data_IF_854230776803
#
_entry.id   IF_854230776803
#
_cell.length_a   1.000
_cell.length_b   1.000
_cell.length_c   1.000
_cell.angle_alpha   90.00
_cell.angle_beta   90.00
_cell.angle_gamma   90.00
#
_symmetry.space_group_name_H-M   'P 1'
#
loop_
_entity.id
_entity.type
_entity.pdbx_description
1 polymer ?
#
# COMPACT_ATOMS: atom_id res chain seq x y z
N UNK A 1 -23.62 -7.07 6.36
CA UNK A 1 -22.57 -6.03 7.14
C UNK A 1 -21.71 -5.47 6.18
N UNK A 2 -21.88 -3.94 6.10
CA UNK A 2 -21.25 -3.33 5.60
C UNK A 2 -19.55 -3.77 6.07
N UNK A 3 -19.04 -3.25 4.66
CA UNK A 3 -17.36 -3.68 4.58
C UNK A 3 -16.52 -2.72 5.42
N UNK A 4 -15.68 -2.62 6.32
CA UNK A 4 -15.16 -0.85 6.70
C UNK A 4 -14.28 -1.10 5.82
N UNK A 5 -14.02 0.47 5.46
CA UNK A 5 -13.22 0.43 4.66
C UNK A 5 -11.66 0.29 4.44
N UNK A 6 -11.40 0.76 5.77
CA UNK A 6 -9.94 -0.17 6.06
C UNK A 6 -9.83 -1.81 5.32
N UNK A 7 -10.83 -2.49 5.62
CA UNK A 7 -10.17 -3.54 5.09
C UNK A 7 -10.51 -3.67 3.83
N UNK A 8 -11.37 -2.75 3.21
CA UNK A 8 -12.31 -2.79 1.51
C UNK A 8 -10.20 -2.50 0.88
N UNK A 9 -10.00 -1.73 1.80
CA UNK A 9 -8.59 -1.01 0.70
C UNK A 9 -7.11 -1.73 0.63
N UNK A 10 -7.70 -3.07 2.60
CA UNK A 10 -6.62 -4.30 1.82
C UNK A 10 -6.36 -5.14 1.39
N UNK A 11 -7.90 -5.05 1.42
CA UNK A 11 -8.40 -6.40 0.27
C UNK A 11 -7.91 -6.24 -1.20
N UNK A 12 -8.11 -4.95 -1.61
CA UNK A 12 -7.93 -4.60 -2.94
C UNK A 12 -6.51 -4.25 -3.48
N UNK A 13 -5.87 -4.10 -2.26
CA UNK A 13 -4.22 -3.90 -2.68
C UNK A 13 -3.43 -5.52 -2.44
N UNK A 14 -4.05 -6.58 -1.49
CA UNK A 14 -3.29 -7.84 -1.25
C UNK A 14 -2.94 -8.42 -2.39
N UNK A 15 -3.85 -8.57 -3.29
CA UNK A 15 -3.44 -9.56 -5.16
C UNK A 15 -1.69 -8.74 -5.45
N UNK A 16 -1.34 -7.85 -4.78
CA UNK A 16 -0.29 -7.00 -5.87
C UNK A 16 1.20 -7.68 -5.03
N UNK A 17 1.00 -8.10 -3.62
CA UNK A 17 2.22 -8.37 -3.00
C UNK A 17 1.92 -10.08 -2.84
N UNK A 18 3.15 -10.86 -2.40
CA UNK A 18 3.51 -11.73 -2.33
C UNK A 18 2.52 -12.76 -1.50
N UNK A 19 1.74 -13.85 -1.36
CA UNK A 19 0.94 -14.80 -1.04
C UNK A 19 1.30 -14.83 0.57
N UNK A 20 2.72 -15.00 0.61
CA UNK A 20 3.30 -15.16 2.25
C UNK A 20 3.14 -13.64 3.08
N UNK A 21 3.19 -12.66 2.21
CA UNK A 21 2.98 -10.94 2.89
C UNK A 21 2.04 -11.33 4.31
N UNK A 22 2.58 -10.39 4.93
CA UNK A 22 1.96 -10.39 6.78
C UNK A 22 1.49 -9.00 6.67
N UNK A 23 0.20 -8.58 6.51
CA UNK A 23 -0.32 -7.35 6.25
C UNK A 23 -1.04 -7.20 7.76
N UNK A 24 -0.81 -5.48 8.01
CA UNK A 24 -1.23 -5.00 9.30
C UNK A 24 -1.92 -4.16 9.22
N UNK A 25 -3.30 -3.58 9.23
CA UNK A 25 -3.72 -2.23 9.08
C UNK A 25 -4.43 -1.72 10.27
N UNK A 26 -4.40 -0.56 10.32
CA UNK A 26 -4.75 0.50 11.75
C UNK A 26 -5.22 1.67 11.22
N UNK A 27 -5.98 2.10 12.37
CA UNK A 27 -6.20 4.24 11.85
C UNK A 27 -5.36 4.47 12.47
N UNK A 28 -4.80 5.77 12.27
CA UNK A 28 -3.96 7.02 13.12
C UNK A 28 -4.32 8.51 12.27
N UNK A 29 -4.62 9.24 13.50
CA UNK A 29 -4.98 10.39 12.85
C UNK A 29 -6.16 10.40 12.07
N UNK A 30 -7.16 9.47 12.14
CA UNK A 30 -7.96 9.70 11.03
C UNK A 30 -7.35 8.89 9.56
N UNK A 31 -6.26 8.91 9.31
CA UNK A 31 -5.42 8.01 8.44
C UNK A 31 -5.91 6.71 8.45
N UNK A 32 -5.64 6.25 7.46
CA UNK A 32 -5.50 4.39 7.30
C UNK A 32 -4.07 4.21 7.00
N UNK A 33 -3.54 3.34 7.71
CA UNK A 33 -2.33 2.77 7.72
C UNK A 33 -2.21 1.50 7.55
N UNK A 34 -1.50 1.18 6.58
CA UNK A 34 -1.36 -0.22 6.00
C UNK A 34 0.27 -0.36 6.40
N UNK A 35 0.29 -1.73 7.02
CA UNK A 35 1.70 -2.16 7.23
C UNK A 35 2.31 -3.80 6.49
N UNK A 36 3.00 -4.07 5.62
CA UNK A 36 2.99 -5.04 4.66
C UNK A 36 4.65 -5.01 4.78
N UNK A 37 5.03 -6.53 4.76
CA UNK A 37 6.68 -7.10 4.87
C UNK A 37 5.73 -8.38 4.68
N UNK A 38 6.91 -9.51 4.43
CA UNK A 38 6.85 -11.03 3.88
C UNK A 38 8.24 -11.61 3.86
N UNK A 39 8.42 -12.64 4.36
CA UNK A 39 9.78 -13.61 4.06
C UNK A 39 10.20 -13.42 2.95
N UNK A 40 11.41 -13.57 2.71
CA UNK A 40 12.58 -13.13 1.97
C UNK A 40 12.93 -14.56 1.10
N UNK A 41 13.46 -15.54 1.85
CA UNK A 41 14.58 -16.55 1.58
C UNK A 41 13.69 -17.67 2.91
N UNK A 42 14.23 -18.63 2.06
CA UNK A 42 14.21 -20.11 2.66
C UNK A 42 14.80 -20.54 2.80
N UNK A 43 16.28 -20.06 2.91
CA UNK A 43 17.29 -20.13 3.12
C UNK A 43 18.04 -20.75 4.61
N UNK A 44 18.47 -21.94 5.04
CA UNK A 44 18.39 -22.23 6.34
C UNK A 44 19.22 -21.41 7.21
N UNK A 45 20.19 -21.07 6.43
CA UNK A 45 21.06 -19.91 7.56
C UNK A 45 20.76 -18.60 7.78
N UNK A 46 19.67 -18.28 7.00
CA UNK A 46 18.62 -17.15 6.96
C UNK A 46 17.43 -17.28 7.49
N UNK A 47 16.58 -17.70 8.10
CA UNK A 47 15.48 -18.46 7.95
C UNK A 47 14.64 -17.34 8.52
N UNK A 48 15.10 -16.30 9.23
CA UNK A 48 14.18 -15.07 9.66
C UNK A 48 14.44 -13.62 8.86
N UNK A 49 15.20 -14.10 7.74
CA UNK A 49 15.68 -13.01 6.35
C UNK A 49 13.90 -12.26 6.04
N UNK A 50 13.53 -10.87 6.35
CA UNK A 50 12.15 -10.52 6.18
C UNK A 50 12.83 -9.26 5.05
N UNK A 51 11.55 -8.88 4.17
CA UNK A 51 12.10 -7.91 3.19
C UNK A 51 11.76 -6.52 3.82
N UNK A 52 12.28 -5.52 3.68
CA UNK A 52 11.82 -4.14 3.80
C UNK A 52 10.62 -3.77 4.03
N UNK A 53 10.25 -2.79 5.33
CA UNK A 53 8.70 -3.05 5.30
C UNK A 53 8.15 -2.02 4.97
N UNK A 54 7.22 -1.89 4.41
CA UNK A 54 5.95 -0.55 3.71
C UNK A 54 4.94 -0.24 4.63
N UNK A 55 4.77 1.04 4.96
CA UNK A 55 3.64 1.75 5.16
C UNK A 55 3.13 2.40 4.32
N UNK A 56 1.96 2.08 4.44
CA UNK A 56 1.22 2.38 2.82
C UNK A 56 0.22 3.60 4.32
N UNK A 57 0.17 4.76 4.00
CA UNK A 57 -0.73 5.71 4.37
C UNK A 57 -1.61 6.27 3.34
N UNK A 58 -3.27 6.11 3.79
CA UNK A 58 -4.15 6.75 3.01
C UNK A 58 -4.53 7.43 3.93
N UNK A 59 -4.56 8.87 3.23
CA UNK A 59 -4.79 10.34 4.14
C UNK A 59 -6.26 10.78 4.23
N UNK A 60 -6.54 10.99 5.36
CA UNK A 60 -8.01 11.62 5.40
C UNK A 60 -8.45 12.12 4.16
N UNK A 61 -8.01 13.02 3.45
CA UNK A 61 -8.78 13.99 2.46
C UNK A 61 -8.95 12.73 0.98
N UNK A 62 -7.92 11.44 0.96
CA UNK A 62 -8.52 10.58 -0.15
C UNK A 62 -9.33 9.80 0.41
N UNK A 63 -9.71 9.29 1.88
CA UNK A 63 -10.85 8.80 2.33
C UNK A 63 -11.87 9.61 2.13
N UNK A 64 -11.93 11.02 2.52
CA UNK A 64 -13.26 12.18 2.18
C UNK A 64 -13.36 12.05 0.86
N UNK A 65 -12.83 11.86 0.10
CA UNK A 65 -13.18 12.11 -1.14
C UNK A 65 -13.44 11.13 -1.95
N UNK A 66 -13.09 9.62 -1.20
CA UNK A 66 -13.93 8.24 -1.99
C UNK A 66 -15.55 8.75 -1.29
N UNK A 67 -15.38 8.89 0.26
CA UNK A 67 -16.56 8.77 0.73
C UNK A 67 -17.95 9.96 0.02
N UNK A 68 -17.19 10.82 -0.80
CA UNK A 68 -18.10 11.85 -1.45
C UNK A 68 -18.64 11.45 -2.71
N UNK A 69 -18.00 10.40 -3.00
CA UNK A 69 -18.12 9.63 -4.64
C UNK A 69 -19.32 8.89 -4.91
N UNK A 70 -20.06 8.95 -5.80
CA UNK A 70 -20.98 7.98 -6.21
C UNK A 70 -20.64 6.23 -6.25
N UNK A 71 -21.23 5.55 -6.53
CA UNK A 71 -20.53 3.91 -6.83
C UNK A 71 -19.67 3.93 -8.11
N UNK A 72 -20.36 4.45 -9.53
CA UNK A 72 -19.21 4.04 -10.36
C UNK A 72 -17.81 4.83 -10.36
N UNK A 73 -17.70 6.21 -9.60
CA UNK A 73 -16.59 6.92 -9.24
C UNK A 73 -15.63 6.42 -8.14
N UNK A 74 -16.44 5.44 -6.89
CA UNK A 74 -15.71 4.82 -6.25
C UNK A 74 -14.39 3.88 -6.70
N UNK A 75 -15.56 3.05 -7.31
CA UNK A 75 -14.91 1.99 -8.34
C UNK A 75 -13.70 2.69 -9.05
N UNK A 76 -13.75 3.56 -9.81
CA UNK A 76 -12.79 4.18 -10.40
C UNK A 76 -11.58 4.62 -9.66
N UNK A 77 -12.34 5.22 -8.02
CA UNK A 77 -11.16 5.67 -7.10
C UNK A 77 -10.53 4.25 -6.68
N UNK A 78 -10.85 2.83 -6.45
CA UNK A 78 -9.89 2.10 -6.46
C UNK A 78 -9.08 1.46 -7.72
N UNK A 79 -9.67 1.68 -8.67
CA UNK A 79 -8.97 1.18 -9.50
C UNK A 79 -7.35 1.82 -9.60
N UNK A 80 -7.36 3.19 -9.41
CA UNK A 80 -6.22 4.20 -9.52
C UNK A 80 -5.47 3.99 -8.59
N UNK A 81 -6.05 3.67 -6.77
CA UNK A 81 -4.88 3.40 -6.09
C UNK A 81 -4.54 1.87 -5.99
N UNK A 82 -5.18 0.53 -6.69
CA UNK A 82 -4.27 -0.29 -6.92
C UNK A 82 -3.43 -0.20 -8.21
N UNK A 83 -3.36 0.32 -9.46
CA UNK A 83 -2.61 1.13 -9.92
C UNK A 83 -1.35 1.51 -9.77
N UNK A 84 -1.24 2.77 -8.51
CA UNK A 84 -0.36 3.45 -8.34
C UNK A 84 0.79 2.39 -6.94
N UNK A 85 -0.30 1.84 -6.23
CA UNK A 85 0.42 0.83 -5.24
C UNK A 85 1.19 -0.08 -5.95
N UNK A 86 0.68 -0.48 -7.58
CA UNK A 86 1.31 -1.57 -7.86
C UNK A 86 2.83 -1.42 -8.71
N UNK A 87 2.55 -0.05 -9.34
CA UNK A 87 3.56 0.93 -9.79
C UNK A 87 4.94 1.18 -8.84
N UNK A 88 4.43 1.49 -7.81
CA UNK A 88 5.32 1.65 -6.46
C UNK A 88 5.90 0.33 -6.68
N UNK A 89 4.89 -0.73 -6.07
CA UNK A 89 5.51 -2.04 -5.64
C UNK A 89 6.80 -2.45 -7.11
N UNK A 90 6.30 -2.11 -8.08
CA UNK A 90 7.50 -2.71 -9.13
C UNK A 90 8.71 -2.07 -9.18
N UNK A 91 8.51 -0.89 -8.24
CA UNK A 91 9.69 -0.27 -8.33
C UNK A 91 10.52 -0.28 -6.96
N UNK A 92 9.83 -1.01 -5.82
CA UNK A 92 10.37 -1.19 -4.40
C UNK A 92 11.25 -2.20 -4.80
N UNK A 93 12.56 -2.01 -3.83
CA UNK A 93 13.58 -2.75 -3.57
C UNK A 93 13.26 -3.88 -2.50
N UNK A 94 12.46 -5.15 -2.40
CA UNK A 94 12.50 -5.59 -0.86
C UNK A 94 14.04 -6.29 0.03
N UNK A 95 14.83 -6.19 -0.69
CA UNK A 95 15.99 -6.80 -0.34
C UNK A 95 16.82 -5.68 0.85
N UNK A 96 16.99 -5.82 1.78
CA UNK A 96 18.16 -5.39 3.01
C UNK A 96 19.07 -5.85 3.54
N UNK A 97 19.61 -6.92 2.33
CA UNK A 97 20.97 -7.92 2.83
C UNK A 97 22.36 -6.58 3.02
N UNK A 98 22.29 -5.36 2.79
CA UNK A 98 23.67 -4.70 2.97
C UNK A 98 23.07 -3.85 4.11
N UNK A 99 22.31 -3.70 4.70
CA UNK A 99 21.49 -3.05 5.91
C UNK A 99 21.61 -3.82 7.32
N UNK A 100 22.08 -3.23 8.44
CA UNK A 100 21.70 -4.09 9.58
C UNK A 100 20.09 -4.15 10.16
N UNK A 101 19.61 -4.71 10.83
CA UNK A 101 18.23 -4.72 11.21
C UNK A 101 17.66 -3.34 11.95
N UNK A 102 18.69 -2.75 12.53
CA UNK A 102 18.57 -1.44 13.20
C UNK A 102 18.59 -0.28 11.56
N UNK A 103 19.04 -0.35 10.98
CA UNK A 103 19.20 0.84 9.89
C UNK A 103 18.36 0.58 8.57
N UNK A 104 17.24 -0.35 8.44
CA UNK A 104 16.53 -0.91 7.28
C UNK A 104 15.42 0.05 7.65
N UNK A 105 15.70 1.31 6.98
CA UNK A 105 14.04 2.41 6.72
C UNK A 105 12.87 1.28 6.48
N UNK A 106 12.14 1.72 6.81
CA UNK A 106 10.59 1.37 6.77
C UNK A 106 10.04 2.63 4.97
N UNK A 107 9.79 2.21 4.11
CA UNK A 107 9.07 2.02 2.81
C UNK A 107 8.17 3.05 3.19
N UNK A 108 8.24 4.75 3.48
CA UNK A 108 6.70 4.84 3.30
C UNK A 108 5.51 5.84 2.26
N UNK A 109 4.87 5.02 1.87
CA UNK A 109 4.35 5.44 0.80
C UNK A 109 2.73 6.32 1.18
N UNK A 110 2.77 7.47 0.67
CA UNK A 110 1.74 8.77 1.71
C UNK A 110 0.37 8.67 0.31
N UNK A 111 -0.54 8.33 0.47
CA UNK A 111 -1.70 8.44 -0.51
C UNK A 111 -2.43 9.40 0.20
N UNK A 112 -2.82 10.64 -1.04
CA UNK A 112 -2.95 11.64 -0.82
C UNK A 112 -4.72 11.76 -1.88
N UNK A 113 -5.69 13.03 -1.27
CA UNK A 113 -6.21 12.98 -2.77
C UNK A 113 -5.42 13.14 -3.99
N UNK A 114 -4.43 14.37 -4.14
CA UNK A 114 -3.82 14.85 -4.93
C UNK A 114 -3.10 13.92 -5.99
N UNK A 115 -1.71 12.90 -4.85
CA UNK A 115 -1.59 12.52 -5.82
C UNK A 115 -2.19 11.31 -6.50
N UNK A 116 -3.44 11.10 -5.95
CA UNK A 116 -4.66 9.94 -6.85
C UNK A 116 -5.17 11.07 -8.11
N UNK A 117 -5.17 12.02 -7.97
CA UNK A 117 -5.24 13.31 -9.28
C UNK A 117 -4.40 13.45 -10.21
N UNK A 118 -3.23 13.20 -9.17
CA UNK A 118 -2.17 13.33 -10.37
C UNK A 118 -2.10 12.04 -10.97
N UNK A 119 -2.23 10.77 -10.58
CA UNK A 119 -2.41 9.42 -11.78
C UNK A 119 -3.26 9.51 -12.85
N UNK A 120 -4.48 10.44 -11.97
CA UNK A 120 -5.21 10.45 -13.39
C UNK A 120 -5.23 11.09 -14.53
N UNK A 121 -4.76 12.35 -14.09
CA UNK A 121 -4.02 13.20 -15.35
C UNK A 121 -2.99 12.70 -15.95
N UNK A 122 -1.93 12.09 -15.53
CA UNK A 122 -0.52 11.03 -15.95
C UNK A 122 -1.52 10.60 -17.53
N UNK A 123 -2.52 9.41 -16.93
CA UNK A 123 -3.08 8.62 -17.38
C UNK A 123 -4.25 9.37 -18.83
N UNK A 124 -3.99 10.72 -18.91
CA UNK A 124 -4.80 11.68 -19.96
C UNK A 124 -3.68 11.88 -20.86
N UNK A 125 -2.90 12.09 -20.56
CA UNK A 125 -1.72 12.67 -21.89
C UNK A 125 -1.04 11.30 -22.07
N UNK A 126 -1.14 9.73 -22.16
CA UNK A 126 -0.53 8.81 -22.99
C UNK A 126 -1.96 8.21 -23.88
#
# INVERSE_FOLDING_TARGET
MTEDLLDYWVRLITPIFPENAWIVSSNSDENHVIQIDWKLSNDPKQPSKRSRKIQITIKEDAIEDYLNKNKPEREQYGIRLKQLIGEWYNRFNPDNDSLTPRSVPTEKWLISRDVLNTLTHAHSFS
#
